data_IF_145162731896
#
_entry.id   IF_145162731896
#
_cell.length_a   1.000
_cell.length_b   1.000
_cell.length_c   1.000
_cell.angle_alpha   90.00
_cell.angle_beta   90.00
_cell.angle_gamma   90.00
#
_symmetry.space_group_name_H-M   'P 1'
#
loop_
_entity.id
_entity.type
_entity.pdbx_description
1 polymer ?
#
# COMPACT_ATOMS: atom_id res chain seq x y z
N UNK A 1 10.66 4.44 31.59
CA UNK A 1 10.43 3.96 29.72
C UNK A 1 9.52 3.40 29.78
N UNK A 2 8.92 3.74 28.54
CA UNK A 2 7.77 3.31 27.86
C UNK A 2 8.06 1.26 28.15
N UNK A 3 6.85 0.30 28.80
CA UNK A 3 8.02 -0.37 29.29
C UNK A 3 7.02 -1.37 28.23
N UNK A 4 6.00 -1.28 27.21
CA UNK A 4 5.67 -2.55 25.92
C UNK A 4 6.47 -2.43 25.23
N UNK A 5 6.45 -3.76 25.04
CA UNK A 5 7.57 -4.38 23.67
C UNK A 5 6.94 -3.46 22.36
N UNK A 6 5.42 -3.28 21.91
CA UNK A 6 5.36 -2.76 20.95
C UNK A 6 5.78 -1.49 20.77
N UNK A 7 5.87 -0.77 22.10
CA UNK A 7 6.14 0.84 21.53
C UNK A 7 7.81 0.83 21.41
N UNK A 8 8.98 -0.27 22.58
CA UNK A 8 10.01 -0.19 22.08
C UNK A 8 10.19 -0.65 20.41
N UNK A 9 9.47 -1.73 20.06
CA UNK A 9 10.02 -2.34 18.71
C UNK A 9 10.08 -1.19 17.71
N UNK A 10 8.47 -0.40 17.95
CA UNK A 10 8.04 0.83 17.29
C UNK A 10 9.18 2.15 17.18
N UNK A 11 9.73 1.97 18.26
CA UNK A 11 10.48 3.18 18.50
C UNK A 11 11.62 2.77 17.59
N UNK A 12 12.15 1.82 17.77
CA UNK A 12 13.28 1.48 16.66
C UNK A 12 13.17 1.60 15.25
N UNK A 13 12.07 0.88 14.74
CA UNK A 13 11.78 0.68 13.65
C UNK A 13 11.61 2.30 13.01
N UNK A 14 10.62 3.32 13.72
CA UNK A 14 9.82 4.41 12.95
C UNK A 14 10.65 5.92 13.02
N UNK A 15 10.53 6.52 12.19
CA UNK A 15 11.47 7.76 12.65
C UNK A 15 10.44 8.50 13.18
N UNK A 16 11.47 9.22 14.30
CA UNK A 16 10.80 10.24 15.68
C UNK A 16 9.41 10.64 15.09
N UNK A 17 8.83 11.10 14.26
CA UNK A 17 7.55 11.85 14.03
C UNK A 17 6.45 10.43 13.64
N UNK A 18 6.93 9.73 12.58
CA UNK A 18 6.04 8.30 12.74
C UNK A 18 5.81 7.64 14.02
N UNK A 19 6.59 7.69 15.04
CA UNK A 19 6.55 6.94 16.17
C UNK A 19 5.90 7.80 17.06
N UNK A 20 5.57 8.86 16.93
CA UNK A 20 4.78 9.88 17.78
C UNK A 20 3.17 9.65 17.47
N UNK A 21 2.88 9.58 15.86
CA UNK A 21 1.63 8.93 15.24
C UNK A 21 1.71 7.79 15.98
N UNK A 22 2.03 6.85 15.78
CA UNK A 22 2.29 5.06 16.11
C UNK A 22 1.59 5.14 17.76
N UNK A 23 2.17 5.87 18.91
CA UNK A 23 2.04 5.94 19.80
C UNK A 23 0.58 6.78 20.20
N UNK A 24 0.16 7.51 19.55
CA UNK A 24 -0.79 8.42 19.52
C UNK A 24 -1.88 7.54 19.36
N UNK A 25 -2.17 6.65 18.24
CA UNK A 25 -3.09 5.56 17.93
C UNK A 25 -2.65 4.16 18.84
N UNK A 26 -2.04 3.93 19.14
CA UNK A 26 -1.60 2.96 20.51
C UNK A 26 -2.63 3.56 21.72
N UNK A 27 -2.34 4.35 21.90
CA UNK A 27 -2.54 5.00 23.33
C UNK A 27 -4.29 5.34 23.72
N UNK A 28 -4.65 5.52 22.36
CA UNK A 28 -6.21 6.49 21.73
C UNK A 28 -7.07 4.46 21.57
N UNK A 29 -5.93 3.70 21.14
CA UNK A 29 -6.64 1.88 20.82
C UNK A 29 -6.67 1.48 22.53
N UNK A 30 -5.84 1.73 23.12
CA UNK A 30 -5.89 1.68 24.98
C UNK A 30 -6.97 2.29 25.52
N UNK A 31 -6.73 3.61 25.68
CA UNK A 31 -8.04 4.31 26.51
C UNK A 31 -9.26 5.06 26.11
N UNK A 32 -9.44 5.18 24.68
CA UNK A 32 -10.63 5.62 23.97
C UNK A 32 -11.05 4.37 23.31
N UNK A 33 -10.98 3.29 23.19
CA UNK A 33 -11.55 2.14 22.31
C UNK A 33 -12.07 1.08 23.77
N UNK A 34 -13.29 0.44 23.25
CA UNK A 34 -13.44 -0.77 23.45
C UNK A 34 -13.84 -1.88 22.35
N UNK A 35 -13.76 -3.44 22.87
CA UNK A 35 -14.38 -4.13 22.15
C UNK A 35 -15.80 -4.43 22.74
N UNK A 36 -17.04 -4.47 21.75
CA UNK A 36 -17.84 -4.76 22.77
C UNK A 36 -18.42 -6.35 22.58
N UNK A 37 -17.75 -7.01 21.44
CA UNK A 37 -18.07 -8.33 21.44
C UNK A 37 -17.20 -9.14 20.33
N UNK A 38 -16.57 -10.24 20.32
CA UNK A 38 -16.00 -11.37 19.28
C UNK A 38 -16.89 -12.55 18.98
N UNK A 39 -15.79 -12.65 17.56
CA UNK A 39 -16.70 -14.26 17.85
C UNK A 39 -15.97 -14.91 18.40
N UNK A 40 -16.70 -16.38 18.76
CA UNK A 40 -15.83 -17.48 19.39
C UNK A 40 -14.58 -18.22 19.12
N UNK A 41 -14.07 -17.89 17.77
CA UNK A 41 -12.94 -18.72 17.01
C UNK A 41 -12.07 -17.57 16.84
N UNK A 42 -12.14 -16.00 17.43
CA UNK A 42 -11.78 -14.37 17.63
C UNK A 42 -10.72 -14.41 16.34
N UNK A 43 -11.42 -14.42 15.62
CA UNK A 43 -11.47 -14.40 14.29
C UNK A 43 -12.29 -13.23 13.44
N UNK A 44 -12.88 -12.30 14.74
CA UNK A 44 -13.49 -10.78 14.20
C UNK A 44 -14.22 -10.34 15.50
N UNK A 45 -13.49 -9.04 15.34
CA UNK A 45 -13.77 -8.14 16.52
C UNK A 45 -14.75 -6.57 16.44
N UNK A 46 -15.41 -6.10 17.22
CA UNK A 46 -16.19 -5.52 17.24
C UNK A 46 -15.61 -4.41 17.80
N UNK A 47 -15.05 -3.58 17.71
CA UNK A 47 -14.55 -1.68 18.11
C UNK A 47 -15.25 -0.85 17.99
N UNK A 48 -15.35 -0.19 18.92
CA UNK A 48 -16.23 0.71 19.32
C UNK A 48 -15.46 2.25 19.81
N UNK A 49 -15.85 3.15 20.64
CA UNK A 49 -15.56 4.75 20.97
C UNK A 49 -15.98 4.21 22.20
N UNK A 50 -15.25 4.19 23.63
CA UNK A 50 -16.03 4.38 25.14
C UNK A 50 -16.83 5.87 24.89
N UNK A 51 -16.25 6.69 24.36
CA UNK A 51 -16.88 8.31 24.51
C UNK A 51 -18.25 7.60 23.38
N UNK A 52 -19.14 7.26 24.31
CA UNK A 52 -20.91 7.35 23.19
C UNK A 52 -21.32 8.26 23.24
N UNK A 53 -20.80 9.57 22.43
CA UNK A 53 -21.11 10.65 21.79
C UNK A 53 -22.09 10.61 20.39
N UNK A 54 -23.28 10.23 20.73
CA UNK A 54 -24.24 10.37 19.47
C UNK A 54 -23.75 9.28 18.12
N UNK A 55 -23.11 8.41 18.15
CA UNK A 55 -22.08 8.10 16.75
C UNK A 55 -21.76 6.97 17.16
N UNK A 56 -22.67 5.53 16.70
CA UNK A 56 -22.33 4.42 16.99
C UNK A 56 -21.54 3.66 16.24
N UNK A 57 -20.48 4.72 15.82
CA UNK A 57 -19.69 3.94 14.54
C UNK A 57 -18.66 2.62 15.04
N UNK A 58 -19.66 1.20 14.37
CA UNK A 58 -18.67 0.30 14.95
C UNK A 58 -17.71 -0.10 13.98
N UNK A 59 -16.57 -0.22 13.85
CA UNK A 59 -15.36 -1.05 13.40
C UNK A 59 -15.20 -1.83 13.52
N UNK A 60 -14.96 -3.23 12.25
CA UNK A 60 -15.10 -4.79 12.27
C UNK A 60 -13.27 -5.02 12.12
N UNK A 61 -13.10 -5.12 13.06
CA UNK A 61 -11.72 -5.65 13.07
C UNK A 61 -11.74 -7.57 12.43
N UNK A 62 -11.02 -7.84 11.45
CA UNK A 62 -10.77 -9.34 11.34
C UNK A 62 -9.42 -9.73 11.70
N UNK A 63 -9.05 -10.75 12.48
CA UNK A 63 -7.70 -11.39 12.60
C UNK A 63 -7.87 -12.62 11.75
N UNK A 64 -6.72 -13.22 10.94
CA UNK A 64 -6.24 -14.33 10.64
C UNK A 64 -5.37 -15.03 11.57
N UNK A 65 -4.83 -15.79 12.16
CA UNK A 65 -4.19 -16.26 13.03
C UNK A 65 -3.35 -16.96 12.69
N UNK A 66 -3.78 -17.79 11.70
CA UNK A 66 -2.71 -19.11 10.88
C UNK A 66 -1.82 -17.86 10.46
N UNK A 67 -2.07 -16.86 9.38
CA UNK A 67 -1.05 -15.83 8.59
C UNK A 67 -1.13 -14.65 9.54
N UNK A 68 -0.93 -14.44 10.26
CA UNK A 68 -0.70 -13.08 11.41
C UNK A 68 -1.24 -11.84 10.97
N UNK A 69 -2.95 -11.73 9.97
CA UNK A 69 -3.01 -10.71 9.32
C UNK A 69 -4.47 -10.29 10.26
N UNK A 70 -4.09 -8.97 10.38
CA UNK A 70 -5.09 -7.65 11.47
C UNK A 70 -5.59 -6.70 9.95
N UNK A 71 -6.88 -6.96 9.72
CA UNK A 71 -7.46 -5.79 8.82
C UNK A 71 -8.62 -5.29 9.63
N UNK A 72 -8.78 -3.46 9.36
CA UNK A 72 -9.99 -3.30 9.70
C UNK A 72 -10.40 -2.75 8.93
N UNK A 73 -12.09 -2.41 9.24
CA UNK A 73 -12.80 -1.88 7.91
C UNK A 73 -12.74 -0.46 7.80
N UNK A 74 -12.11 0.22 9.03
CA UNK A 74 -11.65 1.48 8.26
C UNK A 74 -10.59 1.82 7.21
N UNK A 75 -9.78 1.09 6.84
CA UNK A 75 -9.00 0.77 5.77
C UNK A 75 -7.60 1.64 5.75
N UNK A 76 -7.39 2.30 6.82
CA UNK A 76 -6.43 2.80 6.97
C UNK A 76 -5.22 2.69 6.94
N UNK A 77 -4.47 1.20 7.20
CA UNK A 77 -3.54 1.19 6.95
C UNK A 77 -2.91 0.66 5.17
N UNK A 78 -3.70 0.50 5.22
CA UNK A 78 -4.25 0.88 3.40
C UNK A 78 -3.84 1.75 2.69
N UNK A 79 -4.05 2.97 3.47
CA UNK A 79 -3.81 4.51 3.09
C UNK A 79 -2.34 4.62 3.31
N UNK A 80 -2.75 4.74 4.83
CA UNK A 80 -0.91 5.19 5.82
C UNK A 80 0.19 4.53 5.67
N UNK A 81 -0.05 2.81 5.67
CA UNK A 81 0.92 2.25 6.23
C UNK A 81 1.36 2.29 7.45
N UNK A 82 0.45 2.47 8.45
CA UNK A 82 0.53 2.65 10.00
C UNK A 82 -0.60 1.98 10.80
N UNK A 83 -0.15 0.65 11.42
CA UNK A 83 -1.72 0.19 12.30
C UNK A 83 -2.32 1.25 13.15
N UNK A 84 -3.96 1.32 13.18
CA UNK A 84 -4.73 2.03 13.62
C UNK A 84 -4.72 1.77 15.26
N UNK A 85 -5.18 2.76 15.73
CA UNK A 85 -6.07 2.84 17.25
C UNK A 85 -6.92 1.05 17.30
N UNK A 86 -7.60 0.81 16.27
CA UNK A 86 -8.75 -0.24 16.21
C UNK A 86 -7.88 -1.63 16.09
N UNK A 87 -6.68 -1.51 15.18
CA UNK A 87 -6.07 -2.80 15.30
C UNK A 87 -5.29 -2.96 16.51
N UNK A 88 -4.73 -1.93 17.32
CA UNK A 88 -3.99 -1.75 18.38
C UNK A 88 -5.03 -2.72 19.55
N UNK A 89 -6.61 -1.99 19.78
CA UNK A 89 -7.20 -2.36 20.83
C UNK A 89 -7.64 -4.08 20.85
N UNK A 90 -7.30 -4.51 19.37
CA UNK A 90 -7.38 -6.31 19.08
C UNK A 90 -6.19 -6.62 19.55
N UNK A 91 -4.74 -6.52 18.58
CA UNK A 91 -3.60 -7.20 19.12
C UNK A 91 -3.41 -6.88 20.42
N UNK A 92 -3.91 -5.61 21.21
CA UNK A 92 -4.10 -6.06 23.37
C UNK A 92 -4.65 -7.16 23.43
N UNK A 93 -5.77 -7.00 22.99
CA UNK A 93 -7.05 -8.44 23.17
C UNK A 93 -6.46 -9.66 23.00
N UNK A 94 -5.78 -9.32 22.25
CA UNK A 94 -5.21 -10.88 21.84
C UNK A 94 -3.45 -11.12 22.50
N UNK A 95 -2.79 -10.58 23.48
CA UNK A 95 -1.80 -10.40 23.82
C UNK A 95 -0.34 -10.63 22.68
N UNK A 96 -1.06 -9.90 21.35
CA UNK A 96 -0.04 -9.56 20.77
C UNK A 96 1.17 -8.79 20.67
N UNK A 97 2.57 -9.26 21.40
CA UNK A 97 3.38 -8.45 21.72
C UNK A 97 4.30 -7.38 21.40
N UNK A 98 4.39 -7.90 20.17
CA UNK A 98 5.25 -6.99 18.59
C UNK A 98 4.31 -6.88 17.23
N UNK A 99 4.75 -6.28 17.03
CA UNK A 99 4.23 -5.44 15.23
C UNK A 99 4.32 -6.61 14.52
N UNK A 100 3.79 -7.68 13.53
CA UNK A 100 4.03 -8.22 13.04
C UNK A 100 4.85 -7.92 11.55
N UNK A 101 6.28 -8.06 11.33
CA UNK A 101 7.10 -7.69 10.25
C UNK A 101 6.22 -7.29 8.94
N UNK A 102 4.89 -8.12 8.36
CA UNK A 102 4.25 -7.37 7.52
C UNK A 102 3.62 -5.64 7.03
N UNK A 103 3.16 -5.12 8.66
CA UNK A 103 2.74 -4.15 9.45
C UNK A 103 4.05 -3.23 9.07
N UNK A 104 5.28 -4.09 9.60
CA UNK A 104 6.62 -2.66 9.69
C UNK A 104 6.70 -2.38 7.77
N UNK A 105 6.34 -1.40 6.75
CA UNK A 105 6.77 -0.94 5.69
C UNK A 105 7.83 -0.23 5.63
N UNK A 106 9.01 -0.52 5.11
CA UNK A 106 10.39 -0.08 4.85
C UNK A 106 10.52 1.60 4.76
N UNK A 107 9.43 1.97 4.08
CA UNK A 107 9.39 3.52 3.85
C UNK A 107 9.19 4.58 5.61
N UNK A 108 8.56 3.74 5.78
CA UNK A 108 8.20 4.38 7.41
C UNK A 108 9.70 4.59 8.34
N UNK A 109 10.56 3.32 7.97
CA UNK A 109 11.60 3.47 8.92
C UNK A 109 12.27 4.43 8.89
N UNK A 110 13.24 4.34 9.96
CA UNK A 110 14.47 5.29 10.83
C UNK A 110 15.16 5.77 9.33
N UNK A 111 15.49 4.55 8.77
CA UNK A 111 16.75 4.47 7.72
C UNK A 111 16.29 4.61 6.68
N UNK A 112 14.69 4.94 6.30
CA UNK A 112 14.39 5.05 4.82
C UNK A 112 14.90 5.88 4.07
N UNK A 113 15.06 7.50 3.97
CA UNK A 113 16.10 7.85 3.88
C UNK A 113 17.90 7.61 3.95
N UNK A 114 18.32 7.39 4.19
CA UNK A 114 19.51 6.71 4.20
C UNK A 114 19.96 5.38 3.49
N UNK A 115 18.22 4.78 3.22
CA UNK A 115 18.42 3.56 1.86
C UNK A 115 18.49 4.23 0.92
N UNK A 116 17.53 5.16 0.80
CA UNK A 116 17.20 5.34 -0.61
C UNK A 116 18.96 6.60 -1.12
N UNK A 117 19.66 6.99 0.10
CA UNK A 117 20.49 8.20 -0.50
C UNK A 117 21.60 7.59 -0.51
N UNK A 118 21.93 6.09 0.14
CA UNK A 118 23.30 5.78 0.19
C UNK A 118 23.65 4.12 -1.24
N UNK A 119 22.83 4.20 -2.20
CA UNK A 119 22.90 3.51 -3.26
C UNK A 119 22.42 2.22 -3.15
N UNK A 120 21.45 1.89 -1.86
CA UNK A 120 21.24 0.63 -1.72
C UNK A 120 20.24 -0.08 -2.68
N UNK A 121 20.46 -1.23 -2.77
CA UNK A 121 19.99 -1.85 -3.84
C UNK A 121 18.47 -1.83 -4.49
N UNK A 122 18.26 -0.92 -5.12
CA UNK A 122 16.31 -0.67 -6.29
C UNK A 122 15.71 -1.82 -5.88
N UNK A 123 16.01 -3.19 -5.45
CA UNK A 123 15.19 -4.13 -4.65
C UNK A 123 14.79 -3.70 -4.24
N UNK A 124 14.67 -3.04 -2.90
CA UNK A 124 13.69 -2.82 -1.70
C UNK A 124 12.46 -1.64 -2.61
N UNK A 125 12.57 -1.47 -4.17
CA UNK A 125 11.10 -0.75 -4.70
C UNK A 125 10.52 -2.13 -5.08
N UNK A 126 11.21 -3.14 -5.37
CA UNK A 126 10.44 -4.27 -6.16
C UNK A 126 10.31 -5.44 -5.62
N UNK A 127 11.41 -5.69 -4.58
CA UNK A 127 11.09 -7.43 -3.59
C UNK A 127 9.58 -7.43 -3.25
N UNK A 128 8.81 -8.05 -3.58
CA UNK A 128 7.54 -9.34 -2.56
C UNK A 128 7.97 -9.28 -1.11
N UNK A 129 7.37 -8.03 -0.30
CA UNK A 129 7.22 -8.26 1.03
C UNK A 129 6.02 -7.79 1.43
N UNK A 130 4.70 -7.33 0.26
CA UNK A 130 3.58 -7.42 0.84
C UNK A 130 2.83 -7.20 -0.73
N UNK A 131 1.39 -7.86 -0.53
CA UNK A 131 0.34 -7.94 -1.33
C UNK A 131 0.63 -6.90 -2.54
N UNK A 132 0.41 -6.18 -3.75
CA UNK A 132 0.63 -5.36 -4.24
C UNK A 132 -0.57 -5.00 -4.38
N UNK A 133 -0.49 -3.16 -3.53
CA UNK A 133 -1.45 -2.47 -3.95
C UNK A 133 -0.74 -1.64 -4.90
N UNK A 134 -1.14 -1.64 -6.46
CA UNK A 134 -0.58 -1.11 -7.67
C UNK A 134 -0.25 -0.06 -7.52
N UNK A 135 -0.92 1.19 -6.51
CA UNK A 135 -0.57 2.48 -6.44
C UNK A 135 0.30 2.63 -5.40
N UNK A 136 0.94 1.89 -4.69
CA UNK A 136 1.61 2.79 -3.55
C UNK A 136 3.22 2.88 -4.27
N UNK A 137 3.59 1.26 -4.92
CA UNK A 137 4.78 1.43 -5.76
C UNK A 137 4.93 2.36 -6.60
N UNK A 138 4.27 3.17 -7.52
CA UNK A 138 4.48 3.43 -8.44
C UNK A 138 4.71 5.43 -7.47
N UNK A 139 3.98 5.17 -6.49
CA UNK A 139 4.29 6.83 -5.63
C UNK A 139 6.03 7.02 -5.11
N UNK A 140 6.13 5.70 -4.89
CA UNK A 140 7.74 5.83 -4.52
C UNK A 140 8.32 5.66 -5.59
N UNK A 141 8.33 5.33 -6.63
CA UNK A 141 8.88 5.19 -7.94
C UNK A 141 9.54 6.71 -7.60
N UNK A 142 8.11 7.01 -8.18
CA UNK A 142 8.24 8.69 -8.54
C UNK A 142 8.70 9.71 -7.30
N UNK A 143 8.62 9.42 -6.36
CA UNK A 143 9.68 10.30 -5.20
C UNK A 143 11.00 10.29 -5.11
N UNK A 144 11.45 8.87 -5.18
CA UNK A 144 12.38 8.87 -5.18
C UNK A 144 13.29 9.56 -6.47
N UNK A 145 12.90 9.23 -7.63
CA UNK A 145 13.56 10.01 -9.12
C UNK A 145 13.63 11.39 -8.69
N UNK A 146 11.85 12.11 -8.29
CA UNK A 146 12.40 13.14 -8.48
C UNK A 146 13.33 14.27 -7.41
N UNK A 147 13.51 13.11 -6.29
CA UNK A 147 14.67 14.14 -5.23
C UNK A 147 15.97 13.43 -5.99
N UNK A 148 16.08 12.41 -6.38
CA UNK A 148 17.82 11.69 -7.08
C UNK A 148 17.69 13.11 -8.29
N UNK A 149 16.48 13.44 -9.22
CA UNK A 149 16.84 14.70 -10.11
C UNK A 149 17.48 15.50 -9.34
N UNK A 150 16.44 15.99 -7.89
CA UNK A 150 16.94 17.22 -7.50
C UNK A 150 18.03 17.45 -7.05
N UNK A 151 19.07 16.41 -6.13
CA UNK A 151 20.48 16.20 -6.10
C UNK A 151 21.07 16.60 -7.01
N UNK A 152 20.54 15.76 -8.18
CA UNK A 152 22.26 16.11 -9.55
C UNK A 152 21.82 17.44 -10.23
N UNK A 153 20.16 18.05 -9.69
CA UNK A 153 20.40 19.34 -10.11
C UNK A 153 21.12 20.50 -9.51
N UNK A 154 20.78 20.08 -7.91
CA UNK A 154 21.99 21.09 -7.08
C UNK A 154 23.20 20.95 -7.05
N UNK A 155 23.71 19.74 -7.53
CA UNK A 155 25.23 19.49 -7.77
C UNK A 155 25.79 20.29 -9.01
N UNK A 156 24.88 20.04 -9.88
CA UNK A 156 25.28 20.72 -11.09
C UNK A 156 25.21 22.68 -11.22
N UNK A 157 24.34 22.93 -10.42
CA UNK A 157 24.27 24.50 -10.46
C UNK A 157 25.14 25.43 -10.95
N UNK A 158 26.56 25.03 -10.69
CA UNK A 158 27.90 25.94 -10.70
C UNK A 158 28.52 25.55 -11.88
N UNK A 159 28.02 24.56 -12.62
CA UNK A 159 29.01 24.36 -13.69
C UNK A 159 28.19 24.02 -14.78
N UNK A 160 28.47 24.65 -16.02
CA UNK A 160 27.63 24.80 -16.89
C UNK A 160 27.81 23.28 -17.74
N UNK A 161 29.22 22.65 -17.75
CA UNK A 161 29.55 21.42 -18.55
C UNK A 161 28.52 20.47 -17.65
N UNK A 162 28.54 20.30 -16.89
CA UNK A 162 27.41 19.23 -15.91
C UNK A 162 26.22 19.34 -16.32
N UNK A 163 25.57 20.72 -16.54
CA UNK A 163 24.30 20.93 -16.88
C UNK A 163 23.90 20.57 -17.66
N UNK A 164 24.89 20.72 -18.76
CA UNK A 164 24.37 19.99 -20.10
C UNK A 164 24.95 18.24 -20.22
N UNK A 165 25.53 18.38 -19.54
CA UNK A 165 25.52 16.94 -19.53
C UNK A 165 24.28 15.91 -18.87
N UNK A 166 23.88 16.61 -17.92
CA UNK A 166 22.43 16.18 -17.30
C UNK A 166 21.30 16.19 -17.96
N UNK A 167 21.30 17.12 -18.65
CA UNK A 167 20.01 17.65 -19.72
C UNK A 167 19.93 16.58 -20.41
N UNK A 168 21.14 16.49 -21.02
CA UNK A 168 21.46 15.21 -22.40
C UNK A 168 21.28 13.60 -21.90
N UNK A 169 21.82 13.46 -20.69
CA UNK A 169 21.43 11.77 -20.26
C UNK A 169 20.12 11.93 -19.91
N UNK A 170 19.25 13.05 -19.15
CA UNK A 170 18.16 12.56 -18.63
C UNK A 170 16.96 12.81 -20.34
N UNK A 171 17.85 13.14 -20.96
CA UNK A 171 16.81 13.51 -22.89
C UNK A 171 16.71 11.77 -23.52
N UNK A 172 18.16 11.60 -23.45
CA UNK A 172 18.14 10.00 -24.15
C UNK A 172 17.46 9.22 -23.54
N UNK A 173 16.89 9.23 -21.72
CA UNK A 173 16.65 8.59 -20.99
C UNK A 173 14.94 8.46 -21.40
N UNK A 174 14.63 9.60 -21.43
CA UNK A 174 12.78 10.07 -22.13
C UNK A 174 12.80 9.24 -23.37
N UNK A 175 13.71 9.01 -24.27
CA UNK A 175 13.69 8.78 -25.58
C UNK A 175 13.63 7.55 -25.32
N UNK A 176 14.25 6.77 -24.57
CA UNK A 176 14.60 4.89 -23.83
C UNK A 176 12.88 4.68 -23.49
N UNK A 177 12.44 5.16 -22.57
CA UNK A 177 10.89 5.36 -21.71
C UNK A 177 9.97 5.33 -22.73
N UNK A 178 9.72 6.29 -23.68
CA UNK A 178 8.95 6.35 -24.62
C UNK A 178 9.18 5.21 -25.90
N UNK A 179 10.08 4.29 -26.14
CA UNK A 179 10.32 3.89 -27.06
C UNK A 179 10.16 2.14 -26.63
N UNK A 180 10.14 1.99 -25.09
CA UNK A 180 9.78 1.03 -24.52
C UNK A 180 7.89 0.95 -24.34
N UNK A 181 7.65 2.19 -23.86
CA UNK A 181 5.99 2.41 -24.06
C UNK A 181 5.55 1.99 -25.62
N UNK A 182 5.94 2.29 -26.56
CA UNK A 182 5.84 2.14 -28.25
C UNK A 182 5.61 0.79 -28.00
N UNK A 183 6.23 0.35 -28.11
CA UNK A 183 7.00 -1.43 -27.84
C UNK A 183 5.99 -2.26 -27.36
N UNK A 184 5.30 -1.51 -26.39
CA UNK A 184 4.41 -2.71 -25.24
C UNK A 184 3.23 -2.62 -25.73
N UNK A 185 3.15 -1.11 -26.54
CA UNK A 185 1.22 -1.13 -27.22
C UNK A 185 1.19 -1.69 -28.48
N UNK A 186 2.46 -1.85 -29.11
CA UNK A 186 2.30 -2.84 -30.26
C UNK A 186 2.61 -4.23 -30.06
N UNK A 187 3.05 -4.69 -28.96
CA UNK A 187 2.96 -6.11 -28.83
C UNK A 187 1.64 -6.47 -28.26
N UNK A 188 0.57 -5.56 -27.60
CA UNK A 188 -0.53 -5.67 -26.80
C UNK A 188 -1.35 -6.05 -28.14
N UNK A 189 -1.38 -5.21 -29.48
CA UNK A 189 -2.20 -4.58 -30.70
C UNK A 189 -1.95 -6.39 -31.81
N UNK A 190 -0.72 -6.77 -31.12
CA UNK A 190 -0.11 -7.54 -32.65
C UNK A 190 -1.03 -9.16 -32.14
N UNK A 191 -1.14 -9.29 -30.62
CA UNK A 191 -1.59 -10.00 -29.41
C UNK A 191 -3.12 -10.01 -29.95
N UNK A 192 -4.01 -9.04 -29.71
CA UNK A 192 -5.14 -9.34 -30.23
C UNK A 192 -5.81 -9.14 -31.80
N UNK A 193 -4.62 -8.94 -33.03
CA UNK A 193 -4.83 -9.39 -34.12
C UNK A 193 -4.89 -11.08 -34.18
N UNK A 194 -4.04 -12.30 -33.08
CA UNK A 194 -4.30 -13.54 -33.45
C UNK A 194 -5.16 -14.03 -33.28
N UNK A 195 -6.35 -13.50 -32.44
CA UNK A 195 -7.52 -14.35 -32.52
C UNK A 195 -8.74 -13.76 -33.29
N UNK A 196 -8.38 -14.69 -34.62
CA UNK A 196 -9.38 -14.74 -35.39
C UNK A 196 -10.96 -15.10 -34.77
N UNK A 197 -12.14 -14.12 -35.23
CA UNK A 197 -13.15 -13.78 -34.52
C UNK A 197 -13.65 -15.02 -35.81
N UNK A 198 -14.08 -16.41 -35.61
CA UNK A 198 -14.88 -16.83 -36.88
C UNK A 198 -15.75 -16.52 -36.34
N UNK A 199 -16.82 -16.18 -37.61
CA UNK A 199 -17.98 -15.70 -37.81
C UNK A 199 -18.97 -17.00 -37.04
N UNK A 200 -20.09 -16.48 -36.31
CA UNK A 200 -20.60 -17.64 -35.59
C UNK A 200 -21.21 -18.04 -36.74
N UNK A 201 -21.21 -19.97 -37.06
CA UNK A 201 -21.70 -20.69 -38.36
C UNK A 201 -23.75 -20.25 -38.63
N UNK A 202 -24.00 -20.05 -37.96
CA UNK A 202 -25.61 -19.45 -38.10
C UNK A 202 -26.17 -18.28 -37.70
N UNK A 203 -26.00 -17.31 -39.15
CA UNK A 203 -27.14 -16.05 -38.51
C UNK A 203 -28.65 -16.49 -38.35
N UNK A 204 -29.09 -16.40 -37.60
CA UNK A 204 -30.54 -16.13 -36.92
C UNK A 204 -31.48 -15.33 -38.10
N UNK A 205 -32.39 -15.87 -38.91
CA UNK A 205 -33.22 -14.74 -39.83
C UNK A 205 -34.04 -13.43 -39.42
N UNK A 206 -33.70 -12.76 -39.48
CA UNK A 206 -34.29 -11.33 -39.46
C UNK A 206 -36.01 -11.45 -38.82
N UNK A 207 -36.19 -10.83 -37.58
CA UNK A 207 -37.95 -11.10 -37.42
C UNK A 207 -38.44 -11.69 -36.46
N UNK A 208 -37.44 -12.53 -35.33
CA UNK A 208 -37.87 -13.65 -34.45
C UNK A 208 -37.46 -12.61 -32.76
N UNK A 209 -39.31 -11.99 -32.46
CA UNK A 209 -38.89 -11.63 -31.30
C UNK A 209 -38.59 -12.31 -30.37
N UNK A 210 -38.10 -11.44 -28.95
CA UNK A 210 -37.77 -12.33 -27.90
C UNK A 210 -39.41 -12.96 -27.30
N UNK A 211 -39.54 -14.37 -27.24
CA UNK A 211 -40.87 -14.81 -26.53
C UNK A 211 -39.87 -14.66 -25.04
N UNK A 212 -40.44 -14.20 -24.00
CA UNK A 212 -40.55 -14.12 -22.18
C UNK A 212 -40.64 -15.94 -21.46
N UNK A 213 -40.22 -16.57 -21.83
CA UNK A 213 -40.63 -17.75 -21.17
C UNK A 213 -41.30 -17.70 -19.52
N UNK A 214 -42.82 -17.94 -20.11
CA UNK A 214 -43.37 -17.72 -18.36
C UNK A 214 -43.30 -18.82 -17.68
N UNK A 215 -42.35 -19.03 -16.42
CA UNK A 215 -42.30 -20.43 -15.89
C UNK A 215 -43.29 -21.00 -14.71
N UNK A 216 -44.15 -21.73 -15.29
CA UNK A 216 -45.07 -22.80 -14.06
C UNK A 216 -44.55 -22.79 -12.34
#
# INVERSE_FOLDING_TARGET
MKSSPLLKQAAKFYSRKLYSFFEEEFLHGLGGLNIEHSSSDLSRFYVKNIDNSTDSHNWIVNFNSLEGIIQCSCAKFEMMGILYSHCMRVMRQLDIVNIPVKYLLPRWSANARKDLYSGGNISCLGINACQPIEGSNNLMFINYICRFAYKISTEAQDNEKVKMCVIDGLSTLAAKVHSIKIDRKNKLISRAGNDSIKDPKKCRPNGVLNARLKDH
#
